data_IF_052757512638
#
_entry.id   IF_052757512638
#
_cell.length_a   1.000
_cell.length_b   1.000
_cell.length_c   1.000
_cell.angle_alpha   90.00
_cell.angle_beta   90.00
_cell.angle_gamma   90.00
#
_symmetry.space_group_name_H-M   'P 1'
#
loop_
_entity.id
_entity.type
_entity.pdbx_description
1 polymer ?
#
# COMPACT_ATOMS: atom_id res chain seq x y z
N UNK A 1 -25.98 -1.54 -7.58
CA UNK A 1 -25.14 -2.18 -6.42
C UNK A 1 -23.90 -1.21 -5.75
N UNK A 2 -23.80 -0.37 -5.00
CA UNK A 2 -22.82 0.82 -4.97
C UNK A 2 -21.59 0.47 -4.49
N UNK A 3 -20.62 0.08 -5.07
CA UNK A 3 -18.63 -0.49 -4.95
C UNK A 3 -18.87 0.90 -3.92
N UNK A 4 -18.49 0.75 -2.58
CA UNK A 4 -18.40 1.37 -1.58
C UNK A 4 -16.57 1.00 -1.75
N UNK A 5 -15.70 1.53 -2.92
CA UNK A 5 -14.76 1.05 -3.03
C UNK A 5 -13.73 1.90 -2.28
N UNK A 6 -12.23 1.54 -1.71
CA UNK A 6 -11.45 2.12 -0.74
C UNK A 6 -11.02 3.67 -0.93
N UNK A 7 -11.75 4.14 -1.76
CA UNK A 7 -11.45 5.78 -2.01
C UNK A 7 -12.20 6.24 -1.07
N UNK A 8 -13.90 5.74 -0.36
CA UNK A 8 -14.60 6.33 0.48
C UNK A 8 -14.32 5.86 1.42
N UNK A 9 -13.42 5.40 2.22
CA UNK A 9 -12.57 5.42 3.49
C UNK A 9 -11.41 6.42 4.06
N UNK A 10 -11.25 7.46 2.17
CA UNK A 10 -10.15 8.55 2.69
C UNK A 10 -11.01 9.89 3.02
N UNK A 11 -9.98 10.62 3.92
CA UNK A 11 -10.96 11.56 4.60
C UNK A 11 -10.62 12.56 2.86
N UNK A 12 -11.56 13.72 2.65
CA UNK A 12 -10.85 14.73 2.01
C UNK A 12 -9.97 15.54 2.48
N UNK A 13 -8.75 16.16 2.29
CA UNK A 13 -8.78 16.08 0.10
C UNK A 13 -7.61 14.93 0.17
N UNK A 14 -7.65 13.65 0.48
CA UNK A 14 -6.44 12.70 0.46
C UNK A 14 -6.83 12.01 -1.05
N UNK A 15 -5.99 11.98 -1.95
CA UNK A 15 -5.79 10.52 -2.65
C UNK A 15 -4.56 9.95 -2.34
N UNK A 16 -4.94 8.76 -1.64
CA UNK A 16 -4.26 7.78 -1.29
C UNK A 16 -4.27 6.33 -1.54
N UNK A 17 -3.48 5.51 -1.69
CA UNK A 17 -3.86 3.71 -1.88
C UNK A 17 -2.84 3.56 -0.70
N UNK A 18 -3.36 2.99 0.44
CA UNK A 18 -2.50 2.31 1.45
C UNK A 18 -1.99 0.84 1.35
N UNK A 19 -3.03 0.08 -0.01
CA UNK A 19 -2.21 -0.97 -0.01
C UNK A 19 -0.89 -0.86 -0.52
N UNK A 20 -0.63 0.04 -1.33
CA UNK A 20 0.87 0.23 -2.18
C UNK A 20 1.71 0.48 -1.00
N UNK A 21 1.40 1.27 -0.16
CA UNK A 21 2.33 2.28 0.25
C UNK A 21 2.73 2.38 2.17
N UNK A 22 1.63 1.52 2.63
CA UNK A 22 1.47 1.22 3.94
C UNK A 22 1.51 0.34 4.73
N UNK A 23 2.52 -0.09 5.26
CA UNK A 23 2.74 -2.12 5.87
C UNK A 23 1.85 -2.18 6.49
N UNK A 24 1.89 -1.04 7.73
CA UNK A 24 1.25 -1.57 9.13
C UNK A 24 -0.32 -1.31 8.95
N UNK A 25 -0.58 -0.70 7.94
CA UNK A 25 -2.18 -0.23 7.65
C UNK A 25 -2.36 -2.06 6.88
N UNK A 26 -1.91 -2.65 6.15
CA UNK A 26 -1.95 -3.53 5.24
C UNK A 26 -1.93 -4.83 6.50
N UNK A 27 -1.25 -4.70 7.20
CA UNK A 27 -0.86 -5.98 8.04
C UNK A 27 -2.30 -5.53 9.13
N UNK A 28 -2.61 -4.44 9.30
CA UNK A 28 -3.90 -4.29 10.73
C UNK A 28 -5.36 -5.01 9.73
N UNK A 29 -5.21 -4.74 7.96
CA UNK A 29 -5.98 -5.46 6.96
C UNK A 29 -6.32 -6.88 7.60
N UNK A 30 -4.75 -7.66 7.39
CA UNK A 30 -4.94 -8.97 7.35
C UNK A 30 -5.12 -9.67 8.57
N UNK A 31 -4.37 -9.19 9.46
CA UNK A 31 -4.60 -9.57 10.96
C UNK A 31 -6.30 -8.87 11.29
N UNK A 32 -7.29 -8.73 10.71
CA UNK A 32 -8.54 -8.35 11.15
C UNK A 32 -8.71 -7.04 11.90
N UNK A 33 -7.87 -6.05 12.26
CA UNK A 33 -8.28 -5.30 13.32
C UNK A 33 -8.71 -3.62 12.32
N UNK A 34 -9.20 -4.26 11.40
CA UNK A 34 -9.90 -3.09 10.53
C UNK A 34 -11.40 -3.56 10.09
N UNK A 35 -11.90 -4.61 11.06
CA UNK A 35 -13.06 -4.87 10.52
C UNK A 35 -14.74 -4.69 11.27
N UNK A 36 -15.40 -4.15 10.61
CA UNK A 36 -16.76 -4.03 11.41
C UNK A 36 -17.62 -5.19 11.69
N UNK A 37 -18.68 -4.84 12.45
CA UNK A 37 -19.53 -6.11 13.13
C UNK A 37 -20.30 -7.16 12.12
N UNK A 38 -19.93 -6.89 10.37
CA UNK A 38 -20.20 -7.21 9.36
C UNK A 38 -18.81 -8.65 8.41
N UNK A 39 -18.10 -8.85 9.34
CA UNK A 39 -17.01 -9.46 8.79
C UNK A 39 -16.23 -9.10 7.25
N UNK A 40 -15.34 -9.32 7.39
CA UNK A 40 -13.89 -9.05 6.50
C UNK A 40 -14.32 -7.76 5.30
N UNK A 41 -13.44 -6.76 4.28
CA UNK A 41 -13.85 -6.20 3.31
C UNK A 41 -14.18 -7.29 1.87
N UNK A 42 -15.05 -7.19 1.25
CA UNK A 42 -15.05 -8.25 0.00
C UNK A 42 -13.98 -8.66 -0.72
N UNK A 43 -13.12 -9.69 -0.56
CA UNK A 43 -12.44 -10.37 -0.93
C UNK A 43 -12.00 -10.09 -2.44
N UNK A 44 -13.01 -9.89 -3.25
CA UNK A 44 -12.89 -9.64 -4.69
C UNK A 44 -12.37 -8.08 -4.34
N UNK A 45 -13.03 -7.20 -3.84
CA UNK A 45 -12.82 -5.76 -4.03
C UNK A 45 -11.18 -5.38 -3.78
N UNK A 46 -10.70 -5.99 -2.32
CA UNK A 46 -9.75 -6.10 -1.84
C UNK A 46 -8.58 -6.26 -3.12
N UNK A 47 -8.55 -7.65 -3.58
CA UNK A 47 -8.18 -8.46 -4.61
C UNK A 47 -7.81 -7.32 -6.26
N UNK A 48 -9.02 -6.86 -6.13
CA UNK A 48 -9.17 -5.79 -7.35
C UNK A 48 -8.07 -4.38 -6.89
N UNK A 49 -7.99 -3.78 -5.81
CA UNK A 49 -7.32 -2.87 -5.59
C UNK A 49 -5.76 -3.44 -5.25
N UNK A 50 -5.76 -4.75 -5.11
CA UNK A 50 -4.15 -5.42 -5.49
C UNK A 50 -3.71 -5.28 -6.60
N UNK A 51 -4.54 -5.77 -7.44
CA UNK A 51 -4.51 -5.78 -8.84
C UNK A 51 -3.67 -4.21 -9.54
N UNK A 52 -4.25 -3.42 -8.96
CA UNK A 52 -4.15 -1.55 -9.64
C UNK A 52 -2.96 -1.02 -8.60
N UNK A 53 -1.75 -2.08 -7.93
CA UNK A 53 -0.56 -1.57 -7.30
C UNK A 53 0.38 -1.64 -8.55
N UNK A 54 0.97 -1.07 -8.86
CA UNK A 54 2.36 -0.91 -9.97
C UNK A 54 2.87 -1.90 -10.13
N UNK A 55 3.21 -2.98 -11.34
CA UNK A 55 3.97 -3.87 -11.66
C UNK A 55 5.31 -3.77 -11.16
N UNK A 56 5.84 -2.54 -11.35
CA UNK A 56 7.45 -2.46 -11.83
C UNK A 56 7.99 -2.19 -9.92
N UNK A 57 7.65 -1.34 -9.54
CA UNK A 57 7.99 -0.91 -7.78
C UNK A 57 7.41 -0.16 -7.55
N UNK A 58 7.08 -0.23 -5.75
CA UNK A 58 6.42 0.54 -4.69
C UNK A 58 7.22 0.71 -3.52
N UNK A 59 6.71 2.22 -3.13
CA UNK A 59 8.00 2.43 -2.47
C UNK A 59 6.55 2.42 -1.20
N UNK A 60 7.12 1.69 -0.08
CA UNK A 60 6.36 1.11 1.13
C UNK A 60 6.90 1.92 2.26
N UNK A 61 5.98 2.54 3.22
CA UNK A 61 6.52 2.95 4.34
C UNK A 61 6.10 2.02 5.16
N UNK A 62 7.19 1.86 6.19
CA UNK A 62 7.38 1.15 7.36
C UNK A 62 7.51 1.70 8.82
N UNK A 63 6.99 2.88 9.19
CA UNK A 63 7.91 3.89 10.02
C UNK A 63 6.16 3.63 11.20
N UNK A 64 6.66 4.43 12.30
CA UNK A 64 5.81 3.86 13.55
C UNK A 64 4.58 5.05 13.89
N UNK A 65 3.94 5.77 12.34
CA UNK A 65 2.73 6.26 12.44
C UNK A 65 1.65 4.93 11.67
N UNK A 66 0.77 5.39 12.36
CA UNK A 66 -0.92 4.18 11.57
C UNK A 66 -1.04 5.22 10.75
N UNK A 67 -2.01 4.31 9.69
CA UNK A 67 -2.68 5.18 8.96
C UNK A 67 -3.55 6.63 9.00
N UNK A 68 -4.48 6.39 10.24
CA UNK A 68 -4.53 7.96 10.42
C UNK A 68 -3.39 8.56 10.87
N UNK A 69 -2.82 8.71 12.25
CA UNK A 69 -1.79 9.63 12.44
C UNK A 69 -0.99 10.44 11.38
N UNK A 70 -0.40 9.39 10.70
CA UNK A 70 0.24 10.07 9.24
C UNK A 70 -0.92 10.84 8.24
N UNK A 71 -2.20 10.36 8.05
CA UNK A 71 -3.30 11.47 7.23
C UNK A 71 -3.44 12.71 8.24
N UNK A 72 -3.31 12.44 9.55
CA UNK A 72 -3.79 13.92 10.62
C UNK A 72 -2.35 14.56 10.65
N UNK A 73 -0.94 14.23 10.49
CA UNK A 73 -0.32 14.77 10.19
C UNK A 73 0.10 16.00 9.30
N UNK A 74 -0.20 15.12 7.94
CA UNK A 74 -0.11 15.91 6.54
C UNK A 74 -1.13 16.56 6.59
N UNK A 75 -2.54 16.49 7.51
CA UNK A 75 -3.71 17.58 7.19
C UNK A 75 -3.46 18.66 8.13
N UNK A 76 -2.96 18.23 9.57
CA UNK A 76 -1.99 19.94 10.14
C UNK A 76 -0.87 20.19 9.07
N UNK A 77 -0.11 19.82 8.59
CA UNK A 77 1.05 20.80 7.90
C UNK A 77 0.22 21.94 6.63
N UNK A 78 -0.92 21.33 5.74
CA UNK A 78 -2.13 21.53 5.05
C UNK A 78 -2.45 22.60 5.64
N UNK A 79 -3.47 22.77 6.92
CA UNK A 79 -3.92 23.43 7.24
C UNK A 79 -2.81 24.78 8.06
N UNK A 80 -1.71 24.13 8.47
CA UNK A 80 -1.18 25.43 9.07
C UNK A 80 -0.37 26.42 7.76
N UNK A 81 -0.26 25.57 6.61
CA UNK A 81 -0.22 26.64 5.05
C UNK A 81 -0.98 27.16 5.18
N UNK A 82 -2.63 27.14 5.58
CA UNK A 82 -3.66 27.75 5.15
C UNK A 82 -4.48 27.27 3.73
N UNK A 83 -4.01 25.87 3.17
CA UNK A 83 -4.32 25.47 2.48
C UNK A 83 -6.06 24.67 2.20
N UNK A 84 -7.05 25.51 1.78
CA UNK A 84 -8.47 24.83 2.22
C UNK A 84 -9.36 24.51 0.83
N UNK A 85 -8.46 25.02 -0.46
CA UNK A 85 -8.66 24.31 -1.22
C UNK A 85 -7.61 23.64 -2.81
N UNK A 86 -8.40 23.03 -3.64
CA UNK A 86 -7.48 22.63 -4.51
C UNK A 86 -6.60 23.66 -5.32
N UNK A 87 -7.15 25.26 -5.29
CA UNK A 87 -6.62 25.92 -5.96
C UNK A 87 -5.55 26.49 -5.22
N UNK A 88 -5.77 26.31 -3.60
CA UNK A 88 -4.30 26.92 -2.41
C UNK A 88 -3.88 25.69 -2.63
N UNK A 89 -4.15 24.53 -3.03
CA UNK A 89 -2.75 23.40 -2.84
C UNK A 89 -1.82 23.93 -4.11
N UNK A 90 -2.89 23.93 -5.33
CA UNK A 90 -1.46 24.52 -6.71
C UNK A 90 -1.03 25.85 -6.42
N UNK A 91 -1.35 26.86 -5.66
CA UNK A 91 -0.68 28.14 -5.35
C UNK A 91 0.69 27.70 -4.20
N UNK A 92 0.17 26.69 -3.52
CA UNK A 92 1.12 26.44 -2.76
C UNK A 92 2.20 25.62 -3.43
N UNK A 93 2.06 24.79 -4.33
CA UNK A 93 2.88 24.04 -4.91
C UNK A 93 4.09 25.27 -5.58
N UNK A 94 3.90 26.00 -6.15
CA UNK A 94 4.60 27.10 -6.61
C UNK A 94 4.63 26.87 -8.10
N UNK A 95 4.02 25.96 -9.10
CA UNK A 95 4.56 25.93 -10.19
C UNK A 95 5.35 24.11 -9.92
N UNK A 96 5.92 23.91 -9.08
CA UNK A 96 6.65 22.77 -9.02
C UNK A 96 5.28 21.31 -9.22
N UNK A 97 6.15 19.93 -9.74
CA UNK A 97 4.83 19.24 -9.69
C UNK A 97 4.73 18.26 -8.41
N UNK A 98 5.30 18.66 -7.39
CA UNK A 98 5.41 18.24 -5.97
C UNK A 98 6.02 18.75 -4.87
N UNK A 99 5.47 19.14 -3.79
CA UNK A 99 6.45 18.86 -2.51
C UNK A 99 6.86 18.32 -1.32
N UNK A 100 7.92 18.07 -0.61
CA UNK A 100 8.13 16.84 0.10
C UNK A 100 7.96 17.75 1.86
N UNK A 101 7.06 17.08 2.41
CA UNK A 101 6.89 17.23 4.00
C UNK A 101 8.01 16.46 4.82
N UNK A 102 8.16 16.29 5.68
CA UNK A 102 8.40 15.14 6.50
C UNK A 102 7.46 15.57 8.03
N UNK A 103 7.20 14.32 8.51
CA UNK A 103 6.55 14.16 9.46
C UNK A 103 7.12 13.56 11.06
N UNK A 104 6.68 13.22 11.78
CA UNK A 104 7.17 13.27 13.39
C UNK A 104 8.13 12.42 13.51
N UNK A 105 7.84 11.09 12.75
CA UNK A 105 9.11 9.78 12.60
C UNK A 105 9.81 10.03 11.92
N UNK A 106 10.27 11.09 11.03
CA UNK A 106 11.11 11.54 9.99
C UNK A 106 11.33 10.90 8.80
N UNK A 107 10.04 10.53 8.32
CA UNK A 107 9.83 9.98 6.57
C UNK A 107 9.21 11.66 6.27
N UNK A 108 9.63 10.84 4.68
CA UNK A 108 9.42 12.16 3.96
C UNK A 108 8.26 11.70 3.07
N UNK A 109 7.30 12.44 2.83
CA UNK A 109 6.45 12.35 2.62
C UNK A 109 6.25 13.48 0.72
N UNK A 110 5.71 12.78 -0.09
CA UNK A 110 5.50 13.59 -1.38
C UNK A 110 4.21 13.96 -1.41
N UNK A 111 3.68 15.28 -1.59
CA UNK A 111 2.51 15.62 -2.38
C UNK A 111 2.53 16.43 -3.23
N UNK A 112 1.03 15.85 -3.86
CA UNK A 112 1.48 16.70 -5.29
C UNK A 112 -0.40 16.59 -5.67
N UNK A 113 -0.71 16.85 -7.18
CA UNK A 113 -1.92 17.45 -7.67
C UNK A 113 -2.67 15.67 -7.49
N UNK A 114 -3.83 15.74 -7.31
CA UNK A 114 -4.71 14.68 -7.84
C UNK A 114 -5.39 14.40 -8.53
N UNK A 115 -5.86 13.66 -9.13
CA UNK A 115 -6.87 13.78 -10.65
C UNK A 115 -8.57 13.88 -10.38
N UNK A 116 -8.67 14.52 -9.13
CA UNK A 116 -9.82 14.62 -8.81
C UNK A 116 -9.86 16.04 -8.27
N UNK A 117 -10.98 16.93 -8.06
CA UNK A 117 -10.93 17.88 -7.46
C UNK A 117 -11.07 18.34 -5.88
N UNK A 118 -12.17 16.97 -5.56
CA UNK A 118 -12.34 17.18 -3.93
C UNK A 118 -11.24 16.05 -3.24
N UNK A 119 -10.54 15.16 -4.08
CA UNK A 119 -9.00 14.51 -3.75
C UNK A 119 -7.94 14.62 -4.49
N UNK A 120 -7.67 16.19 -4.72
CA UNK A 120 -6.81 17.01 -5.08
C UNK A 120 -5.11 17.06 -4.47
N UNK A 121 -5.07 15.70 -3.22
CA UNK A 121 -4.18 15.77 -2.95
C UNK A 121 -3.64 14.51 -2.96
N UNK A 122 -2.61 14.25 -3.89
CA UNK A 122 -1.97 12.80 -4.11
C UNK A 122 -0.70 12.54 -3.39
N UNK A 123 -0.67 11.89 -1.93
CA UNK A 123 0.36 11.36 -1.03
C UNK A 123 0.90 10.25 -1.52
N UNK A 124 2.29 10.66 -1.53
CA UNK A 124 3.02 9.10 -2.11
C UNK A 124 4.61 9.11 -0.86
N UNK A 125 4.96 8.47 -0.22
CA UNK A 125 6.39 7.89 0.39
C UNK A 125 7.60 8.43 -0.70
N UNK A 126 8.59 9.58 -0.21
CA UNK A 126 9.58 10.14 -0.62
C UNK A 126 10.77 8.94 -0.60
N UNK A 127 10.89 8.90 -2.05
CA UNK A 127 12.10 7.36 -2.00
C UNK A 127 13.02 8.08 -1.63
N UNK A 128 13.78 6.65 -0.94
CA UNK A 128 14.89 6.74 -0.23
C UNK A 128 14.98 7.50 1.30
N UNK A 129 13.76 7.80 1.56
CA UNK A 129 13.46 8.51 3.07
C UNK A 129 13.59 7.28 4.15
N UNK A 130 13.95 8.12 5.09
CA UNK A 130 13.51 6.92 6.32
C UNK A 130 12.59 6.47 6.36
N UNK A 131 12.91 5.43 6.54
CA UNK A 131 11.25 4.42 7.81
C UNK A 131 10.47 3.79 5.66
N UNK A 132 11.24 4.37 4.39
CA UNK A 132 10.74 3.78 3.33
C UNK A 132 11.09 2.64 2.64
N UNK A 133 10.42 1.31 2.19
CA UNK A 133 11.81 0.41 1.61
C UNK A 133 11.02 0.55 0.30
N UNK A 134 11.84 0.38 -1.16
CA UNK A 134 11.51 0.01 -2.23
C UNK A 134 11.30 -1.67 -2.39
N UNK A 135 10.42 -2.16 -3.21
CA UNK A 135 10.09 -3.39 -3.09
C UNK A 135 9.71 -3.42 -4.85
N UNK A 136 9.29 -4.48 -5.24
CA UNK A 136 8.98 -4.97 -6.75
C UNK A 136 7.45 -5.22 -6.68
N UNK A 137 6.65 -4.37 -7.35
CA UNK A 137 5.04 -4.56 -7.24
C UNK A 137 4.81 -5.54 -7.79
N UNK A 138 5.31 -6.51 -8.16
CA UNK A 138 4.28 -7.66 -8.59
C UNK A 138 4.58 -9.19 -7.37
N UNK A 139 5.80 -8.35 -6.61
CA UNK A 139 6.33 -9.32 -5.61
C UNK A 139 5.47 -8.56 -4.29
N UNK A 140 5.51 -7.83 -4.53
CA UNK A 140 4.09 -7.16 -3.15
C UNK A 140 3.17 -7.57 -3.38
N UNK A 141 2.52 -7.14 -4.63
CA UNK A 141 1.37 -8.19 -4.81
C UNK A 141 0.59 -9.29 -4.55
N UNK A 142 1.91 -10.01 -4.72
CA UNK A 142 1.51 -11.64 -4.52
C UNK A 142 2.17 -11.64 -2.85
N UNK A 143 2.50 -11.45 -2.23
CA UNK A 143 2.75 -11.47 -0.84
C UNK A 143 1.66 -11.19 0.18
N UNK A 144 1.24 -10.04 -0.58
CA UNK A 144 -0.14 -9.73 0.12
C UNK A 144 -1.26 -10.68 0.05
N UNK A 145 -1.82 -10.94 -1.42
CA UNK A 145 -2.33 -11.71 -1.74
C UNK A 145 -2.69 -13.51 -0.78
N UNK A 146 -1.42 -13.81 -1.10
CA UNK A 146 -0.44 -15.06 -0.25
C UNK A 146 -1.17 -14.74 0.95
N UNK A 147 -0.62 -13.25 1.77
CA UNK A 147 -1.32 -13.60 3.45
C UNK A 147 -2.60 -13.68 3.41
N UNK A 148 -3.30 -12.72 2.22
CA UNK A 148 -5.11 -12.65 2.37
C UNK A 148 -5.56 -14.06 2.58
N UNK A 149 -4.96 -15.11 1.25
CA UNK A 149 -5.69 -16.22 1.45
C UNK A 149 -5.20 -17.45 1.74
N UNK A 150 -4.08 -16.93 2.57
CA UNK A 150 -3.28 -18.25 3.30
C UNK A 150 -3.02 -17.38 5.10
N UNK A 151 -3.86 -16.33 5.44
CA UNK A 151 -3.39 -15.98 6.86
C UNK A 151 -2.91 -16.85 7.94
N UNK A 152 -3.18 -18.22 8.12
CA UNK A 152 -2.36 -19.48 8.86
C UNK A 152 -1.34 -20.13 8.19
N UNK A 153 -0.60 -20.00 7.65
CA UNK A 153 0.48 -20.76 6.52
C UNK A 153 1.72 -19.51 6.96
N UNK A 154 2.76 -20.32 8.13
CA UNK A 154 3.72 -19.96 8.16
C UNK A 154 4.71 -20.34 7.02
N UNK A 155 4.63 -21.95 5.84
CA UNK A 155 5.05 -21.32 4.58
C UNK A 155 4.16 -21.57 3.66
N UNK A 156 4.61 -20.78 2.53
CA UNK A 156 3.93 -21.51 0.99
C UNK A 156 4.49 -21.93 -0.25
N UNK A 157 4.11 -22.79 -0.74
CA UNK A 157 4.50 -23.17 -1.81
C UNK A 157 4.38 -22.93 -3.02
N UNK A 158 5.57 -23.33 -3.60
CA UNK A 158 5.36 -22.44 -5.40
C UNK A 158 4.36 -22.70 -6.03
N UNK A 159 3.73 -24.09 -5.74
CA UNK A 159 2.51 -24.13 -6.62
C UNK A 159 1.01 -22.86 -6.11
N UNK A 160 0.92 -22.83 -5.37
CA UNK A 160 -0.06 -22.52 -4.30
C UNK A 160 0.48 -20.63 -4.90
N UNK A 161 1.74 -20.29 -4.41
CA UNK A 161 1.87 -18.90 -5.41
C UNK A 161 1.43 -18.87 -6.89
N UNK A 162 1.60 -19.73 -7.73
CA UNK A 162 1.79 -19.40 -9.29
C UNK A 162 0.31 -19.85 -8.93
N UNK A 163 -0.74 -20.39 -8.29
CA UNK A 163 -2.18 -20.66 -8.55
C UNK A 163 -2.36 -19.15 -7.64
N UNK A 164 -2.31 -18.18 -6.99
CA UNK A 164 -2.82 -16.45 -6.71
C UNK A 164 -2.25 -15.96 -8.06
N UNK A 165 -1.64 -15.94 -8.24
CA UNK A 165 -1.02 -15.20 -9.30
C UNK A 165 -1.37 -15.24 -10.77
N UNK A 166 -1.75 -16.84 -10.91
CA UNK A 166 -2.61 -16.38 -12.17
C UNK A 166 -4.26 -16.50 -11.91
N UNK A 167 -4.61 -16.78 -11.16
CA UNK A 167 -5.97 -16.58 -10.76
C UNK A 167 -6.19 -15.63 -9.97
N UNK A 168 -6.07 -14.70 -9.47
CA UNK A 168 -6.00 -13.68 -8.43
C UNK A 168 -5.33 -12.08 -8.89
N UNK A 169 -4.24 -12.67 -9.37
CA UNK A 169 -3.39 -11.32 -9.75
C UNK A 169 -3.15 -11.49 -11.23
N UNK A 170 -3.34 -12.07 -12.10
CA UNK A 170 -3.58 -11.75 -13.54
C UNK A 170 -1.79 -11.92 -13.72
N UNK A 171 -0.98 -12.17 -13.48
CA UNK A 171 0.47 -12.38 -13.50
C UNK A 171 0.98 -13.82 -13.77
N UNK A 172 2.52 -13.70 -14.49
CA UNK A 172 2.80 -15.29 -14.64
C UNK A 172 3.54 -15.93 -13.66
N UNK A 173 3.51 -16.90 -13.95
CA UNK A 173 3.89 -17.87 -13.00
C UNK A 173 5.40 -17.87 -12.26
N UNK A 174 6.33 -17.82 -11.43
CA UNK A 174 7.27 -17.63 -10.39
C UNK A 174 7.89 -19.59 -11.44
N UNK A 175 9.20 -19.73 -12.15
CA UNK A 175 9.95 -20.64 -12.16
C UNK A 175 10.33 -21.17 -10.72
N UNK A 176 10.86 -20.38 -10.75
CA UNK A 176 11.73 -21.27 -9.42
C UNK A 176 12.15 -20.38 -7.77
N UNK A 177 10.91 -20.30 -6.77
CA UNK A 177 11.19 -19.53 -5.37
C UNK A 177 12.18 -19.29 -4.76
N UNK A 178 13.55 -20.23 -5.05
CA UNK A 178 14.91 -20.09 -4.74
C UNK A 178 15.47 -18.73 -5.32
N UNK A 179 15.43 -18.55 -6.38
CA UNK A 179 15.67 -17.48 -6.82
C UNK A 179 14.93 -16.21 -6.85
N UNK A 180 13.35 -16.26 -6.35
CA UNK A 180 12.60 -15.48 -5.93
C UNK A 180 13.26 -14.16 -4.82
N UNK A 181 13.96 -13.86 -5.07
CA UNK A 181 15.01 -12.89 -3.48
C UNK A 181 13.69 -11.59 -3.15
N UNK A 182 13.39 -11.07 -4.36
CA UNK A 182 12.27 -10.00 -3.83
C UNK A 182 10.69 -10.18 -3.71
N UNK A 183 10.26 -11.80 -4.05
CA UNK A 183 9.11 -12.27 -3.12
C UNK A 183 9.34 -12.59 -1.53
N UNK A 184 10.17 -13.28 -1.54
CA UNK A 184 10.58 -13.58 0.14
C UNK A 184 11.13 -12.48 0.63
N UNK A 185 11.82 -11.03 0.51
CA UNK A 185 11.75 -10.25 0.68
C UNK A 185 10.12 -9.40 1.11
N UNK A 186 9.15 -9.42 0.60
CA UNK A 186 7.93 -8.95 1.17
C UNK A 186 7.36 -9.98 1.72
N UNK A 187 7.54 -11.22 1.66
CA UNK A 187 6.61 -12.22 2.21
C UNK A 187 7.33 -11.86 3.90
N UNK A 188 8.52 -11.61 4.10
CA UNK A 188 9.54 -11.32 4.92
C UNK A 188 8.66 -10.17 5.85
N UNK A 189 8.32 -9.14 5.36
CA UNK A 189 7.77 -7.82 5.47
C UNK A 189 6.39 -7.92 5.97
N UNK A 190 5.63 -9.09 5.80
CA UNK A 190 4.30 -8.84 5.84
C UNK A 190 3.99 -10.40 7.10
N UNK A 191 4.53 -9.95 8.14
CA UNK A 191 4.76 -11.32 9.21
C UNK A 191 5.32 -12.60 9.08
N UNK A 192 6.71 -12.76 8.30
CA UNK A 192 7.68 -13.55 8.26
C UNK A 192 7.31 -14.64 7.57
N UNK A 193 5.92 -14.49 6.67
CA UNK A 193 5.84 -16.22 5.72
C UNK A 193 7.05 -16.72 5.31
N UNK A 194 7.54 -17.81 5.61
CA UNK A 194 8.95 -18.46 4.65
C UNK A 194 8.07 -19.23 3.38
N UNK A 195 9.34 -19.15 2.66
CA UNK A 195 8.78 -20.39 1.54
C UNK A 195 9.14 -21.70 1.51
N UNK A 196 7.79 -22.24 1.31
CA UNK A 196 8.50 -24.11 1.57
C UNK A 196 9.43 -24.43 0.75
N UNK A 197 10.61 -25.51 0.98
CA UNK A 197 11.35 -25.92 -0.22
C UNK A 197 11.44 -27.50 -0.21
N UNK A 198 10.27 -27.87 -0.87
CA UNK A 198 10.07 -29.23 -1.55
C UNK A 198 11.37 -29.37 -2.60
N UNK A 199 11.90 -29.80 -1.93
CA UNK A 199 13.64 -30.55 -2.48
C UNK A 199 12.85 -31.32 -3.81
N UNK A 200 12.88 -31.20 -5.21
CA UNK A 200 12.82 -32.62 -5.82
C UNK A 200 14.21 -32.99 -6.65
#
# INVERSE_FOLDING_TARGET
>A
MNQTSLINMLPVPFRFNPWKHHLHWVEDILQGLLYNSSGMPDMQDAVDHIRAINNNYVDVYTGSLTFTQLLDEVNAIIKHAGIESSADFLSWLDGKEFRVVTLSDKSAWVLREGAEEEFYLHLHPARSAPHIIRLHGNSWKTAIVARLFYPHQEEIELGMINELRKNKLNLSPIKNMEHSQRLREALRLLGGMKVGFNGQ
#
